data_IF_096795818751
#
_entry.id   IF_096795818751
#
_cell.length_a   1.000
_cell.length_b   1.000
_cell.length_c   1.000
_cell.angle_alpha   90.00
_cell.angle_beta   90.00
_cell.angle_gamma   90.00
#
_symmetry.space_group_name_H-M   'P 1'
#
loop_
_entity.id
_entity.type
_entity.pdbx_description
1 polymer ?
#
# COMPACT_ATOMS: atom_id res chain seq x y z
N UNK A 1 3.45 35.02 19.19
CA UNK A 1 4.33 34.74 17.87
C UNK A 1 3.52 33.37 17.49
N UNK A 2 2.67 34.25 16.38
CA UNK A 2 2.07 33.25 15.26
C UNK A 2 2.85 32.67 15.02
N UNK A 3 2.96 31.07 14.30
CA UNK A 3 3.21 30.05 13.01
C UNK A 3 2.07 29.68 12.52
N UNK A 4 1.67 30.19 11.65
CA UNK A 4 1.01 29.56 10.00
C UNK A 4 1.92 28.79 9.54
N UNK A 5 1.27 27.84 8.93
CA UNK A 5 2.48 26.95 7.71
C UNK A 5 1.69 26.08 7.55
N UNK A 6 0.80 26.24 6.62
CA UNK A 6 0.99 25.95 5.44
C UNK A 6 0.47 24.43 4.81
N UNK A 7 -0.83 24.35 4.27
CA UNK A 7 -1.11 23.62 3.02
C UNK A 7 -0.59 22.17 3.23
N UNK A 8 -0.11 21.26 3.78
CA UNK A 8 0.58 20.04 3.23
C UNK A 8 -1.09 19.45 2.74
N UNK A 9 -0.23 18.81 1.85
CA UNK A 9 -1.58 18.37 1.39
C UNK A 9 -1.76 16.98 1.99
N UNK A 10 -2.78 16.07 3.13
CA UNK A 10 -3.24 15.51 3.88
C UNK A 10 -2.63 14.17 2.74
N UNK A 11 -1.84 13.53 2.64
CA UNK A 11 -1.81 12.30 1.40
C UNK A 11 -2.75 11.25 2.56
N UNK A 12 -3.56 11.48 2.03
CA UNK A 12 -4.60 9.79 2.51
C UNK A 12 -4.60 8.71 2.26
N UNK A 13 -4.22 8.00 3.05
CA UNK A 13 -3.79 6.79 2.22
C UNK A 13 -3.90 5.80 4.13
N UNK A 14 -4.87 5.84 5.05
CA UNK A 14 -4.87 5.10 6.34
C UNK A 14 -5.30 3.68 5.91
N UNK A 15 -6.15 3.01 6.56
CA UNK A 15 -6.79 1.54 6.35
C UNK A 15 -8.23 1.71 5.16
N UNK A 16 -8.58 1.18 4.57
CA UNK A 16 -9.75 1.12 3.28
C UNK A 16 -8.92 0.69 2.22
N UNK A 17 -9.88 0.47 1.06
CA UNK A 17 -9.68 0.47 -0.33
C UNK A 17 -8.17 0.94 -1.06
N UNK A 18 -7.64 0.20 -1.93
CA UNK A 18 -6.55 0.37 -2.85
C UNK A 18 -6.68 0.23 -3.80
N UNK A 19 -6.24 0.84 -5.52
CA UNK A 19 -6.39 0.28 -6.34
C UNK A 19 -4.59 0.44 -6.61
N UNK A 20 -4.59 -0.52 -7.43
CA UNK A 20 -3.18 -0.55 -8.02
C UNK A 20 -3.04 0.33 -9.45
N UNK A 21 -2.07 1.10 -9.09
CA UNK A 21 -2.07 1.79 -10.29
C UNK A 21 -0.70 2.12 -11.30
N UNK A 22 0.05 1.61 -11.23
CA UNK A 22 1.58 1.05 -11.09
C UNK A 22 2.26 -0.16 -11.25
N UNK A 23 2.80 -0.45 -11.79
CA UNK A 23 3.54 -2.15 -11.91
C UNK A 23 4.66 -1.90 -12.54
N UNK A 24 5.94 -2.81 -12.31
CA UNK A 24 6.62 -3.18 -13.53
C UNK A 24 5.97 -4.59 -13.97
N UNK A 25 6.77 -4.75 -15.54
CA UNK A 25 6.08 -6.13 -16.30
C UNK A 25 5.95 -7.04 -15.73
N UNK A 26 6.74 -7.19 -14.31
CA UNK A 26 6.74 -8.60 -13.48
C UNK A 26 5.57 -8.27 -12.29
N UNK A 27 4.28 -7.55 -12.42
CA UNK A 27 3.70 -7.22 -10.93
C UNK A 27 4.07 -6.27 -10.45
N UNK A 28 3.36 -6.42 -9.41
CA UNK A 28 4.11 -5.22 -7.84
C UNK A 28 3.76 -6.23 -6.82
N UNK A 29 4.67 -6.57 -6.07
CA UNK A 29 4.91 -7.56 -4.89
C UNK A 29 3.88 -7.37 -4.13
N UNK A 30 3.80 -8.10 -3.02
CA UNK A 30 3.56 -8.61 -1.66
C UNK A 30 4.52 -9.28 -0.93
N UNK A 31 4.67 -8.25 0.05
CA UNK A 31 5.83 -9.04 0.89
C UNK A 31 5.60 -9.17 2.30
N UNK A 32 6.53 -10.28 3.03
CA UNK A 32 5.91 -10.72 4.35
C UNK A 32 6.13 -9.42 5.32
N UNK A 33 7.49 -8.98 4.94
CA UNK A 33 7.40 -7.25 6.07
C UNK A 33 7.46 -6.02 4.90
N UNK A 34 7.02 -4.97 5.92
CA UNK A 34 7.11 -3.44 5.07
C UNK A 34 8.59 -3.06 4.84
N UNK A 35 8.64 -3.56 4.23
CA UNK A 35 10.09 -3.68 3.59
C UNK A 35 10.84 -3.96 2.31
N UNK A 36 11.68 -3.52 1.11
CA UNK A 36 12.52 -4.23 -0.12
C UNK A 36 12.90 -5.37 -0.01
N UNK A 37 13.54 -5.57 1.50
CA UNK A 37 14.18 -6.98 1.23
C UNK A 37 13.56 -8.40 1.63
N UNK A 38 11.89 -8.23 2.41
CA UNK A 38 11.11 -9.27 2.44
C UNK A 38 10.72 -9.92 1.55
N UNK A 39 10.61 -10.69 1.55
CA UNK A 39 10.34 -12.33 0.81
C UNK A 39 8.93 -12.11 0.08
N UNK A 40 9.33 -11.79 -1.34
CA UNK A 40 7.43 -11.82 -2.16
C UNK A 40 7.12 -12.95 -1.79
N UNK A 41 5.48 -12.85 -1.37
CA UNK A 41 4.68 -13.85 -1.13
C UNK A 41 3.52 -13.89 -1.88
N UNK A 42 3.54 -12.71 -2.25
CA UNK A 42 2.23 -12.41 -3.65
C UNK A 42 2.84 -11.77 -4.56
N UNK A 43 1.39 -11.00 -5.39
CA UNK A 43 2.12 -10.17 -6.96
C UNK A 43 0.38 -10.01 -7.27
N UNK A 44 0.60 -8.48 -7.29
CA UNK A 44 -0.64 -7.75 -7.52
C UNK A 44 -0.43 -7.10 -9.31
N UNK A 45 -1.47 -6.99 -9.80
CA UNK A 45 -1.47 -6.37 -10.94
C UNK A 45 -2.31 -4.99 -11.67
N UNK A 46 -1.78 -4.23 -12.34
CA UNK A 46 -2.52 -2.81 -12.82
C UNK A 46 -4.30 -2.96 -12.54
N UNK A 47 -4.93 -2.39 -11.54
CA UNK A 47 -6.34 -2.16 -11.56
C UNK A 47 -6.99 -3.33 -10.21
N UNK A 48 -6.19 -4.15 -9.75
CA UNK A 48 -6.00 -5.10 -8.65
C UNK A 48 -6.93 -3.64 -7.41
N UNK A 49 -7.80 -4.55 -6.56
CA UNK A 49 -8.13 -3.86 -6.00
C UNK A 49 -7.68 -4.63 -4.31
N UNK A 50 -7.19 -4.02 -3.28
CA UNK A 50 -6.93 -4.67 -2.33
C UNK A 50 -7.36 -4.15 -0.90
N UNK A 51 -7.51 -4.38 0.00
CA UNK A 51 -8.21 -3.67 0.95
C UNK A 51 -7.16 -3.82 2.19
N UNK A 52 -7.17 -2.89 2.74
CA UNK A 52 -5.57 -2.55 3.73
C UNK A 52 -6.31 -2.38 5.17
N UNK A 53 -5.39 -3.02 6.03
CA UNK A 53 -5.89 -2.52 7.49
C UNK A 53 -5.43 -1.91 8.51
N UNK A 54 -3.88 -1.08 7.27
CA UNK A 54 -3.42 0.03 8.19
C UNK A 54 -2.00 0.22 7.45
N UNK A 55 -1.04 1.54 7.57
CA UNK A 55 0.21 1.98 6.94
C UNK A 55 1.33 1.67 7.91
N UNK A 56 2.53 1.86 7.56
CA UNK A 56 3.49 2.20 8.06
C UNK A 56 4.43 2.95 7.17
N UNK A 57 5.27 3.75 7.35
CA UNK A 57 5.90 4.84 6.68
C UNK A 57 7.35 4.45 7.34
N UNK A 58 8.67 4.35 6.20
CA UNK A 58 9.69 3.68 6.44
C UNK A 58 10.73 5.11 5.80
N UNK A 59 11.77 4.67 5.73
CA UNK A 59 12.77 5.57 4.70
C UNK A 59 12.48 4.72 3.08
N UNK A 60 12.22 3.88 2.48
CA UNK A 60 11.79 3.54 1.38
C UNK A 60 10.40 3.58 0.98
N UNK A 61 9.31 4.29 1.56
CA UNK A 61 8.35 4.48 1.43
C UNK A 61 6.91 3.91 2.17
N UNK A 62 5.87 4.40 1.65
CA UNK A 62 4.55 4.04 2.28
C UNK A 62 4.09 2.77 2.58
N UNK A 63 4.22 2.01 2.94
CA UNK A 63 3.71 0.47 2.73
C UNK A 63 2.24 0.25 3.43
N UNK A 64 1.19 -0.52 3.07
CA UNK A 64 -0.17 -0.86 3.24
C UNK A 64 -0.14 -2.24 3.89
N UNK A 65 -0.62 -2.58 4.88
CA UNK A 65 -0.99 -4.17 5.23
C UNK A 65 -2.29 -4.46 5.09
N UNK A 66 -1.79 -5.48 4.41
CA UNK A 66 -3.20 -6.32 3.36
C UNK A 66 -4.45 -6.30 4.62
N UNK A 67 -5.07 -6.70 4.45
CA UNK A 67 -6.64 -7.43 5.11
C UNK A 67 -6.54 -8.98 4.66
N UNK A 68 -7.20 -10.25 5.50
CA UNK A 68 -6.55 -11.35 5.75
C UNK A 68 -7.61 -11.74 4.04
N UNK A 69 -8.58 -11.25 3.54
CA UNK A 69 -9.36 -11.29 1.91
C UNK A 69 -8.20 -10.88 0.90
N UNK A 70 -7.60 -9.44 1.33
CA UNK A 70 -6.78 -9.46 0.29
C UNK A 70 -5.50 -10.34 -0.04
N UNK A 71 -5.92 -11.13 0.95
CA UNK A 71 -4.00 -12.35 1.14
C UNK A 71 -4.56 -13.44 0.42
N UNK A 72 -6.09 -13.74 0.99
CA UNK A 72 -6.10 -14.90 0.15
C UNK A 72 -6.38 -14.93 -0.98
N UNK A 73 -6.95 -13.69 -1.74
CA UNK A 73 -6.48 -13.44 -3.23
C UNK A 73 -5.91 -13.53 -3.90
N UNK A 74 -4.50 -13.30 -3.35
CA UNK A 74 -3.13 -12.39 -4.17
C UNK A 74 -2.17 -13.34 -3.44
N UNK A 75 -2.26 -13.69 -2.26
CA UNK A 75 -0.89 -14.20 -2.02
C UNK A 75 -0.85 -15.81 -2.02
N UNK A 76 0.24 -16.30 -2.25
CA UNK A 76 0.55 -17.53 -2.17
C UNK A 76 0.59 -18.06 -1.06
N UNK A 77 0.66 -18.03 -0.18
CA UNK A 77 0.85 -17.78 1.49
C UNK A 77 0.26 -17.17 2.09
N UNK A 78 -1.23 -17.19 3.10
CA UNK A 78 -1.63 -16.45 3.66
C UNK A 78 -1.75 -16.38 4.92
N UNK A 79 -0.48 -17.45 5.71
CA UNK A 79 -0.42 -17.34 6.87
C UNK A 79 0.80 -15.67 7.23
N UNK A 80 0.23 -15.08 8.60
CA UNK A 80 1.27 -13.77 9.23
C UNK A 80 0.70 -12.84 8.23
N UNK A 81 1.38 -11.93 7.89
CA UNK A 81 1.14 -10.43 7.69
C UNK A 81 1.63 -10.43 5.95
N UNK A 82 0.91 -9.19 5.32
CA UNK A 82 1.02 -9.17 3.80
C UNK A 82 1.34 -7.85 3.48
N UNK A 83 2.18 -7.34 3.02
CA UNK A 83 2.74 -5.93 2.58
C UNK A 83 2.60 -5.64 1.51
N UNK A 84 2.16 -4.11 1.01
CA UNK A 84 2.36 -3.43 -0.38
C UNK A 84 2.83 -2.00 -0.21
N UNK A 85 3.96 -2.22 -1.15
CA UNK A 85 4.60 -0.47 -1.44
C UNK A 85 3.21 0.01 -1.95
N UNK A 86 2.91 1.64 -1.45
CA UNK A 86 2.00 1.93 -1.57
C UNK A 86 2.59 3.04 -2.59
N UNK A 87 3.30 3.72 -2.29
CA UNK A 87 4.35 4.84 -2.57
C UNK A 87 5.95 4.86 -2.03
N UNK A 88 6.59 4.92 -2.98
CA UNK A 88 8.22 5.19 -2.83
C UNK A 88 8.71 6.31 -2.51
N UNK A 89 10.43 6.42 -1.78
CA UNK A 89 10.68 7.46 -1.78
C UNK A 89 10.87 8.04 -2.30
N UNK A 90 10.97 8.19 -3.91
CA UNK A 90 10.89 8.54 -5.12
C UNK A 90 9.38 9.58 -5.36
N UNK A 91 8.52 9.33 -4.93
CA UNK A 91 7.07 9.56 -5.10
C UNK A 91 6.49 8.62 -6.09
N UNK A 92 6.87 7.97 -6.57
CA UNK A 92 6.12 6.94 -7.05
C UNK A 92 4.55 6.53 -6.49
N UNK A 93 3.62 6.74 -7.00
CA UNK A 93 2.77 5.96 -6.58
C UNK A 93 1.93 5.01 -7.08
N UNK A 94 1.86 3.54 -6.21
CA UNK A 94 1.79 2.25 -6.94
C UNK A 94 0.44 1.47 -6.68
N UNK A 95 0.02 2.29 -5.30
CA UNK A 95 -1.35 2.06 -4.47
C UNK A 95 -1.87 3.09 -4.28
N UNK A 96 -3.27 3.57 -5.33
CA UNK A 96 -3.90 4.56 -4.26
C UNK A 96 -5.27 4.36 -3.52
N UNK A 97 -5.41 5.00 -2.75
CA UNK A 97 -6.45 4.40 -1.49
C UNK A 97 -7.33 5.44 -2.29
N UNK A 98 -8.73 4.55 -2.73
CA UNK A 98 -9.93 4.73 -3.14
C UNK A 98 -10.34 5.88 -2.11
N UNK A 99 -10.57 6.71 -1.46
CA UNK A 99 -11.36 7.79 -0.84
C UNK A 99 -12.58 7.18 -0.38
N UNK A 100 -12.88 6.50 0.36
CA UNK A 100 -14.19 6.37 0.72
C UNK A 100 -15.49 7.38 1.03
N UNK A 101 -16.12 7.41 0.09
CA UNK A 101 -17.38 8.68 0.06
C UNK A 101 -18.11 7.07 0.59
N UNK A 102 -17.87 8.03 2.55
CA UNK A 102 -19.05 6.80 3.22
C UNK A 102 -20.39 7.83 3.07
N UNK A 103 -21.00 7.56 1.88
CA UNK A 103 -22.30 8.51 1.65
C UNK A 103 -23.29 7.59 2.95
#
# INVERSE_FOLDING_TARGET
MTMREHDVPVLRGGPGFYKVVKTGPSGHNIRSCPNLRGIPIGMLVLGNKVKAVGEVVSSEGTWVQLDKNSMVEFCENDEGEAWSLARDAGGNQYLRHEDGKYI
#
